data_IF_914099772116
#
_entry.id   IF_914099772116
#
_cell.length_a   1.000
_cell.length_b   1.000
_cell.length_c   1.000
_cell.angle_alpha   90.00
_cell.angle_beta   90.00
_cell.angle_gamma   90.00
#
_symmetry.space_group_name_H-M   'P 1'
#
loop_
_entity.id
_entity.type
_entity.pdbx_description
1 polymer ?
#
# COMPACT_ATOMS: atom_id res chain seq x y z
N UNK A 1 54.57 23.18 30.12
CA UNK A 1 53.89 21.65 30.25
C UNK A 1 52.54 21.72 30.21
N UNK A 2 51.67 20.89 30.20
CA UNK A 2 50.54 20.24 29.84
C UNK A 2 49.54 21.82 29.04
N UNK A 3 48.34 21.44 28.57
CA UNK A 3 47.68 20.50 27.62
C UNK A 3 46.75 21.06 27.44
N UNK A 4 45.86 20.98 26.06
CA UNK A 4 44.51 21.00 25.46
C UNK A 4 43.49 21.10 26.08
N UNK A 5 42.44 22.20 26.22
CA UNK A 5 41.05 22.24 25.99
C UNK A 5 40.51 21.99 24.80
N UNK A 6 40.24 21.05 24.23
CA UNK A 6 39.41 20.78 22.81
C UNK A 6 38.33 21.39 23.38
N UNK A 7 37.47 22.15 22.10
CA UNK A 7 36.74 22.52 21.68
C UNK A 7 35.36 21.52 21.23
N UNK A 8 34.85 20.84 22.26
CA UNK A 8 33.93 19.89 21.54
C UNK A 8 33.45 20.12 20.00
N UNK A 9 33.01 19.09 19.30
CA UNK A 9 32.34 19.04 18.10
C UNK A 9 31.25 19.10 18.57
N UNK A 10 30.56 19.76 16.74
CA UNK A 10 28.89 20.29 17.21
C UNK A 10 28.04 19.01 17.65
N UNK A 11 27.40 19.46 18.78
CA UNK A 11 26.37 18.33 18.92
C UNK A 11 25.38 17.93 17.79
N UNK A 12 25.37 17.16 16.75
CA UNK A 12 24.64 16.52 16.41
C UNK A 12 23.49 16.32 17.05
N UNK A 13 22.45 17.16 16.47
CA UNK A 13 20.92 17.23 16.62
C UNK A 13 20.00 16.13 16.79
N UNK A 14 20.55 15.95 18.79
CA UNK A 14 19.28 14.82 19.21
C UNK A 14 18.47 15.95 19.13
N UNK A 15 18.05 15.96 18.19
CA UNK A 15 15.86 16.05 18.06
C UNK A 15 15.59 15.06 19.32
N UNK A 16 15.13 15.73 20.30
CA UNK A 16 14.04 15.28 21.22
C UNK A 16 13.20 14.82 20.27
N UNK A 17 12.84 13.25 20.35
CA UNK A 17 12.17 12.70 19.93
C UNK A 17 10.59 12.83 20.59
N UNK A 18 9.65 13.69 20.37
CA UNK A 18 8.56 14.62 20.54
C UNK A 18 8.11 13.15 20.72
N UNK A 19 7.76 12.75 22.06
CA UNK A 19 7.16 11.75 22.48
C UNK A 19 6.19 11.59 22.17
N UNK A 20 5.90 10.73 20.40
CA UNK A 20 4.44 10.77 20.25
C UNK A 20 4.36 9.33 21.52
N UNK A 21 3.53 9.19 22.43
CA UNK A 21 2.92 7.86 23.36
C UNK A 21 2.54 7.04 22.24
N UNK A 22 3.08 5.83 22.17
CA UNK A 22 2.56 4.51 21.56
C UNK A 22 1.05 4.52 21.32
N UNK A 23 0.23 5.58 20.55
CA UNK A 23 -1.06 5.55 19.93
C UNK A 23 -1.46 4.09 19.65
N UNK A 24 -0.83 3.36 18.78
CA UNK A 24 -1.31 2.05 18.18
C UNK A 24 -0.58 0.82 19.30
N UNK A 25 -1.81 0.23 19.93
CA UNK A 25 -1.10 -1.26 20.37
C UNK A 25 -0.99 -2.17 19.21
N UNK A 26 -0.78 -3.17 19.30
CA UNK A 26 -0.40 -4.46 18.81
C UNK A 26 -1.15 -4.79 17.99
N UNK A 27 -2.62 -5.25 18.62
CA UNK A 27 -3.72 -5.61 17.93
C UNK A 27 -4.34 -3.92 16.66
N UNK A 28 -4.00 -3.22 16.99
CA UNK A 28 -4.29 -2.15 15.90
C UNK A 28 -3.46 -1.76 15.17
N UNK A 29 -1.66 -2.09 15.25
CA UNK A 29 -0.64 -2.45 14.48
C UNK A 29 -1.33 -2.99 13.74
N UNK A 30 -1.62 -4.54 14.01
CA UNK A 30 -2.07 -5.77 13.28
C UNK A 30 -3.43 -5.35 12.04
N UNK A 31 -4.61 -4.97 12.91
CA UNK A 31 -5.46 -4.85 12.10
C UNK A 31 -5.01 -3.68 11.25
N UNK A 32 -4.46 -2.14 11.37
CA UNK A 32 -4.18 -1.25 10.38
C UNK A 32 -3.48 -2.48 8.93
N UNK A 33 -2.89 -3.45 9.14
CA UNK A 33 -1.37 -4.20 7.99
C UNK A 33 -2.77 -4.60 7.51
N UNK A 34 -3.58 -5.31 7.82
CA UNK A 34 -4.60 -6.60 7.35
C UNK A 34 -5.81 -5.66 6.48
N UNK A 35 -5.52 -4.27 7.24
CA UNK A 35 -6.52 -3.39 6.24
C UNK A 35 -5.93 -3.09 5.05
N UNK A 36 -4.77 -2.49 5.57
CA UNK A 36 -3.96 -2.25 4.19
C UNK A 36 -3.31 -3.13 3.13
N UNK A 37 -2.74 -3.88 3.48
CA UNK A 37 -2.13 -5.18 2.52
C UNK A 37 -2.90 -6.85 2.59
N UNK A 38 -3.80 -6.55 3.63
CA UNK A 38 -4.99 -8.06 3.55
C UNK A 38 -5.65 -7.56 2.72
N UNK A 39 -7.02 -7.24 2.87
CA UNK A 39 -8.07 -6.27 2.03
C UNK A 39 -7.91 -5.58 0.45
N UNK A 40 -6.89 -4.47 0.62
CA UNK A 40 -7.02 -3.81 -0.82
C UNK A 40 -6.08 -4.62 -1.90
N UNK A 41 -4.26 -5.41 -1.29
CA UNK A 41 -3.97 -5.97 -2.38
C UNK A 41 -4.26 -7.72 -2.51
N UNK A 42 -4.93 -7.98 -1.03
CA UNK A 42 -5.63 -9.17 -1.78
C UNK A 42 -6.80 -9.33 -2.61
N UNK A 43 -7.91 -8.01 -2.88
CA UNK A 43 -8.47 -8.39 -3.69
C UNK A 43 -8.09 -7.84 -4.92
N UNK A 44 -7.03 -6.67 -5.20
CA UNK A 44 -5.98 -6.57 -6.51
C UNK A 44 -5.17 -8.21 -6.44
N UNK A 45 -5.04 -8.88 -6.10
CA UNK A 45 -4.47 -10.25 -6.49
C UNK A 45 -5.54 -11.35 -6.57
N UNK A 46 -6.49 -11.04 -6.16
CA UNK A 46 -7.93 -11.82 -6.62
C UNK A 46 -8.54 -11.69 -8.07
N UNK A 47 -8.09 -10.86 -8.38
CA UNK A 47 -8.36 -9.91 -9.69
C UNK A 47 -7.50 -10.48 -10.52
N UNK A 48 -6.23 -9.81 -10.78
CA UNK A 48 -5.10 -10.21 -10.91
C UNK A 48 -4.98 -11.53 -11.51
N UNK A 49 -5.19 -12.74 -10.76
CA UNK A 49 -5.48 -13.98 -10.34
C UNK A 49 -6.36 -14.58 -11.55
N UNK A 50 -7.38 -14.17 -11.43
CA UNK A 50 -8.40 -14.41 -12.70
C UNK A 50 -8.06 -13.82 -13.83
N UNK A 51 -7.61 -12.97 -13.52
CA UNK A 51 -7.21 -12.42 -15.31
C UNK A 51 -6.36 -13.64 -15.75
N UNK A 52 -5.09 -14.18 -14.53
CA UNK A 52 -4.03 -15.19 -15.75
C UNK A 52 -4.92 -16.81 -15.74
N UNK A 53 -6.21 -16.64 -15.26
CA UNK A 53 -6.68 -17.83 -15.35
C UNK A 53 -7.45 -18.15 -16.84
N UNK A 54 -7.77 -16.89 -17.70
CA UNK A 54 -8.11 -16.43 -18.82
C UNK A 54 -6.83 -16.86 -20.05
N UNK A 55 -5.46 -16.50 -19.59
CA UNK A 55 -4.09 -15.99 -20.28
C UNK A 55 -3.94 -17.74 -20.27
N UNK A 56 -3.76 -18.58 -19.26
CA UNK A 56 -3.26 -19.87 -18.97
C UNK A 56 -3.85 -20.93 -18.59
N UNK A 57 -5.17 -21.34 -19.27
CA UNK A 57 -5.80 -22.44 -18.73
C UNK A 57 -4.98 -23.89 -18.66
N UNK A 58 -5.10 -24.15 -17.65
CA UNK A 58 -4.38 -25.60 -17.29
C UNK A 58 -3.30 -25.35 -16.41
N UNK A 59 -3.23 -23.65 -15.56
CA UNK A 59 -2.14 -23.61 -14.39
C UNK A 59 -3.03 -24.16 -12.83
N UNK A 60 -1.95 -24.71 -12.57
CA UNK A 60 -2.14 -25.34 -10.96
C UNK A 60 -2.25 -24.08 -9.98
N UNK A 61 -3.69 -23.35 -9.68
CA UNK A 61 -3.21 -21.97 -8.94
C UNK A 61 -3.31 -22.19 -7.69
N UNK A 62 -3.03 -23.70 -6.81
CA UNK A 62 -3.62 -23.77 -5.35
C UNK A 62 -1.57 -24.09 -5.64
N UNK A 63 -1.23 -24.91 -6.26
CA UNK A 63 0.61 -24.65 -6.38
C UNK A 63 0.96 -23.17 -6.17
N UNK A 64 0.36 -22.41 -7.20
CA UNK A 64 0.70 -21.18 -7.53
C UNK A 64 0.45 -20.26 -5.95
N UNK A 65 -0.36 -20.13 -5.22
CA UNK A 65 -0.55 -19.64 -4.09
C UNK A 65 -0.27 -19.85 -3.21
N UNK A 66 0.23 -21.40 -3.26
CA UNK A 66 1.29 -22.41 -2.22
C UNK A 66 2.89 -21.24 -2.23
N UNK A 67 2.86 -21.56 -3.21
CA UNK A 67 4.14 -20.68 -3.58
C UNK A 67 4.55 -19.11 -3.08
N UNK A 68 3.26 -18.57 -3.38
CA UNK A 68 3.46 -16.82 -3.43
C UNK A 68 3.23 -17.04 -1.94
N UNK A 69 2.39 -17.73 -1.72
CA UNK A 69 1.81 -17.64 0.05
C UNK A 69 3.93 -17.97 0.60
N UNK A 70 4.35 -18.95 0.80
CA UNK A 70 5.32 -19.49 0.97
C UNK A 70 6.86 -18.43 0.94
N UNK A 71 6.87 -17.71 -0.01
CA UNK A 71 7.50 -15.95 -0.55
C UNK A 71 7.34 -15.25 0.48
N UNK A 72 6.57 -14.81 0.21
CA UNK A 72 5.90 -13.73 1.19
C UNK A 72 5.75 -13.78 2.74
N UNK A 73 5.66 -14.88 3.41
CA UNK A 73 5.65 -15.56 4.24
C UNK A 73 7.38 -15.12 5.30
N UNK A 74 8.28 -15.66 3.92
CA UNK A 74 9.65 -15.66 4.44
C UNK A 74 10.24 -14.11 4.27
N UNK A 75 9.59 -12.84 3.10
CA UNK A 75 9.91 -11.98 3.22
C UNK A 75 9.65 -10.86 4.79
N UNK A 76 8.03 -11.13 5.44
CA UNK A 76 7.37 -11.06 6.42
C UNK A 76 8.53 -11.30 7.68
N UNK A 77 9.13 -12.78 7.90
CA UNK A 77 9.69 -13.14 8.99
C UNK A 77 10.97 -12.15 8.88
N UNK A 78 11.64 -11.86 7.70
CA UNK A 78 12.75 -10.91 7.78
C UNK A 78 12.15 -9.46 8.06
N UNK A 79 11.57 -8.89 7.92
CA UNK A 79 10.59 -7.36 8.29
C UNK A 79 10.38 -7.39 10.15
N UNK A 80 9.83 -8.86 10.28
CA UNK A 80 9.53 -9.01 11.69
C UNK A 80 10.71 -9.02 12.35
N UNK A 81 11.85 -9.60 11.69
CA UNK A 81 13.38 -9.81 12.73
C UNK A 81 14.06 -8.47 12.55
N UNK A 82 13.63 -7.61 11.32
CA UNK A 82 14.10 -6.34 11.00
C UNK A 82 13.80 -5.03 12.35
N UNK A 83 12.30 -5.11 12.31
CA UNK A 83 11.34 -4.86 13.93
C UNK A 83 11.87 -5.00 14.71
N UNK A 84 12.75 -6.26 15.65
CA UNK A 84 12.77 -6.82 16.61
C UNK A 84 14.00 -6.16 16.69
N UNK A 85 15.02 -6.21 16.10
CA UNK A 85 16.28 -5.49 15.87
C UNK A 85 16.31 -4.09 16.16
N UNK A 86 15.49 -3.32 15.29
CA UNK A 86 15.76 -2.03 15.36
C UNK A 86 14.24 -1.49 15.77
N UNK A 87 14.03 -1.45 17.24
CA UNK A 87 12.52 -1.37 17.36
C UNK A 87 12.39 0.52 17.13
N UNK A 88 12.44 1.26 16.16
CA UNK A 88 11.99 2.59 15.75
C UNK A 88 11.43 2.62 15.10
N UNK A 89 10.10 3.61 14.77
CA UNK A 89 9.48 3.73 12.89
C UNK A 89 10.59 4.12 12.14
N UNK A 90 10.75 2.84 11.16
CA UNK A 90 11.86 3.03 9.64
C UNK A 90 11.22 2.40 9.03
N UNK A 91 10.92 2.56 7.53
CA UNK A 91 10.68 1.47 6.57
C UNK A 91 11.74 1.54 6.26
N UNK A 92 11.51 0.59 5.23
CA UNK A 92 12.69 0.03 4.13
C UNK A 92 14.11 0.49 3.94
N UNK A 93 14.00 1.86 3.78
CA UNK A 93 15.21 2.47 3.45
C UNK A 93 15.85 2.56 5.02
N UNK A 94 15.66 2.36 6.15
CA UNK A 94 16.35 2.63 7.41
C UNK A 94 16.79 1.56 7.86
N UNK A 95 16.11 0.41 7.36
CA UNK A 95 16.22 -1.18 7.56
C UNK A 95 17.79 -1.67 6.53
N UNK A 96 17.59 -1.05 5.62
CA UNK A 96 18.73 -1.41 4.70
C UNK A 96 19.97 -0.76 4.62
N UNK A 97 19.49 0.21 5.33
CA UNK A 97 20.36 1.72 5.08
C UNK A 97 21.69 0.97 5.96
N UNK A 98 21.25 0.16 7.17
CA UNK A 98 21.70 0.12 8.21
C UNK A 98 22.18 -1.10 8.67
N UNK A 99 22.04 -1.93 7.64
CA UNK A 99 22.26 -3.50 7.62
C UNK A 99 23.08 -4.14 6.55
N UNK A 100 22.95 -3.19 5.35
CA UNK A 100 23.61 -3.49 4.14
C UNK A 100 24.84 -2.31 3.81
N UNK A 101 23.94 -1.45 3.61
CA UNK A 101 24.86 -0.16 3.10
C UNK A 101 23.65 0.80 2.92
N UNK A 102 23.83 2.27 2.89
CA UNK A 102 23.53 3.43 2.47
C UNK A 102 22.44 3.71 1.40
N UNK A 103 23.34 3.41 0.34
CA UNK A 103 23.03 3.69 -1.15
C UNK A 103 22.01 2.77 -1.09
N UNK A 104 22.15 1.00 -1.24
CA UNK A 104 20.93 0.46 -1.46
C UNK A 104 19.49 0.42 -0.56
N UNK A 105 19.89 1.03 0.58
CA UNK A 105 18.29 2.14 1.25
C UNK A 105 18.12 2.97 0.46
N UNK A 106 18.54 3.81 -0.05
CA UNK A 106 18.53 4.82 -1.03
C UNK A 106 17.76 4.24 -1.91
N UNK A 107 17.86 3.49 -2.51
CA UNK A 107 17.56 2.80 -3.84
C UNK A 107 16.29 1.92 -3.32
N UNK A 108 16.58 1.67 -2.65
CA UNK A 108 14.85 0.87 -2.05
C UNK A 108 14.02 2.12 -1.71
N UNK A 109 14.44 3.01 -1.01
CA UNK A 109 13.54 3.70 -0.73
C UNK A 109 12.85 4.33 -2.03
N UNK A 110 13.81 5.19 -3.14
CA UNK A 110 13.19 5.23 -4.67
C UNK A 110 12.17 4.72 -5.14
N UNK A 111 12.76 3.03 -5.04
CA UNK A 111 11.71 1.97 -5.63
C UNK A 111 10.52 2.23 -4.85
N UNK A 112 10.12 2.59 -3.45
CA UNK A 112 8.97 2.64 -3.21
C UNK A 112 8.37 3.69 -3.73
N UNK A 113 9.03 4.87 -3.64
CA UNK A 113 8.23 6.28 -3.90
C UNK A 113 7.71 5.98 -5.34
N UNK A 114 8.60 5.47 -6.32
CA UNK A 114 8.30 5.43 -8.11
C UNK A 114 7.23 3.97 -7.82
N UNK A 115 7.02 3.31 -6.82
CA UNK A 115 6.24 2.13 -6.78
C UNK A 115 4.22 2.51 -6.30
N UNK A 116 4.56 3.46 -5.41
CA UNK A 116 3.10 3.47 -4.95
C UNK A 116 2.60 4.83 -5.95
N UNK A 117 2.52 5.67 -6.75
CA UNK A 117 2.07 6.41 -8.17
C UNK A 117 1.60 5.47 -8.98
N UNK A 118 2.37 3.98 -9.52
CA UNK A 118 1.79 3.28 -10.10
C UNK A 118 0.97 2.77 -9.74
N UNK A 119 0.84 2.05 -8.45
CA UNK A 119 -0.72 1.60 -7.64
C UNK A 119 -1.22 2.07 -7.68
N UNK A 120 -1.56 3.40 -7.31
CA UNK A 120 -2.59 4.53 -7.20
C UNK A 120 -2.88 4.75 -8.55
N UNK A 121 -1.96 4.91 -9.52
CA UNK A 121 -2.82 4.61 -10.77
C UNK A 121 -3.49 3.76 -11.49
N UNK A 122 -2.98 2.49 -11.43
CA UNK A 122 -3.85 1.36 -11.58
C UNK A 122 -4.96 0.89 -10.73
N UNK A 123 -5.07 1.55 -9.56
CA UNK A 123 -6.63 1.30 -8.95
C UNK A 123 -7.68 2.05 -8.92
N UNK A 124 -6.62 3.59 -9.68
CA UNK A 124 -7.43 4.35 -9.71
C UNK A 124 -8.32 4.26 -11.15
N UNK A 125 -7.64 4.01 -12.43
CA UNK A 125 -7.99 2.92 -13.43
C UNK A 125 -9.34 2.02 -13.31
N UNK A 126 -9.00 1.12 -12.26
CA UNK A 126 -9.67 0.22 -11.39
C UNK A 126 -10.97 0.34 -11.09
N UNK A 127 -11.34 1.58 -10.60
CA UNK A 127 -12.49 2.00 -9.72
C UNK A 127 -13.93 1.98 -10.42
N UNK A 128 -14.22 1.92 -11.50
CA UNK A 128 -15.27 2.09 -12.25
C UNK A 128 -15.63 0.02 -12.80
N UNK A 129 -14.27 -0.13 -13.50
CA UNK A 129 -14.93 -2.13 -13.75
C UNK A 129 -14.71 -2.83 -12.86
N UNK A 130 -14.24 -1.96 -11.43
CA UNK A 130 -14.45 -3.44 -10.49
C UNK A 130 -15.81 -2.48 -9.57
N UNK A 131 -15.46 -1.71 -8.46
CA UNK A 131 -16.61 -1.51 -7.87
C UNK A 131 -17.63 -0.82 -8.27
N UNK A 132 -17.52 -0.22 -9.28
CA UNK A 132 -18.76 0.66 -9.91
C UNK A 132 -19.89 -0.25 -10.98
N UNK A 133 -18.72 -1.13 -11.85
CA UNK A 133 -19.73 -2.06 -12.55
C UNK A 133 -20.34 -3.00 -11.89
N UNK A 134 -19.57 -4.08 -10.96
CA UNK A 134 -20.09 -4.95 -10.42
C UNK A 134 -21.53 -4.91 -9.50
N UNK A 135 -21.72 -3.85 -9.23
CA UNK A 135 -22.71 -3.09 -7.85
C UNK A 135 -24.01 -3.18 -9.22
N UNK A 136 -23.91 -1.91 -10.27
CA UNK A 136 -24.56 -1.61 -11.07
C UNK A 136 -24.99 -3.07 -11.89
N UNK A 137 -24.43 -4.07 -12.67
CA UNK A 137 -24.73 -5.29 -13.41
C UNK A 137 -25.24 -6.28 -12.31
N UNK A 138 -24.79 -6.18 -10.93
CA UNK A 138 -25.51 -7.29 -10.13
C UNK A 138 -26.71 -6.53 -9.86
N UNK A 139 -26.83 -5.07 -9.77
CA UNK A 139 -28.48 -4.67 -9.58
C UNK A 139 -29.35 -4.92 -10.92
N UNK A 140 -28.72 -4.63 -12.00
CA UNK A 140 -29.06 -5.07 -12.65
C UNK A 140 -30.00 -6.08 -13.42
N UNK A 141 -28.94 -7.27 -13.16
CA UNK A 141 -29.15 -8.85 -13.03
C UNK A 141 -30.84 -9.10 -12.01
N UNK A 142 -30.46 -8.72 -10.75
CA UNK A 142 -31.58 -8.63 -9.61
C UNK A 142 -32.73 -7.84 -10.01
N UNK A 143 -33.25 -7.03 -10.43
CA UNK A 143 -33.80 -5.58 -10.92
C UNK A 143 -34.68 -6.48 -12.24
N UNK A 144 -33.80 -7.38 -13.01
CA UNK A 144 -34.14 -7.55 -13.89
C UNK A 144 -34.37 -6.42 -15.39
N UNK A 145 -33.03 -5.41 -14.89
CA UNK A 145 -33.25 -4.11 -15.53
C UNK A 145 -32.25 -3.95 -16.67
N UNK A 146 -32.35 -4.00 -17.67
CA UNK A 146 -31.36 -4.17 -18.67
C UNK A 146 -30.89 -2.96 -19.02
N UNK A 147 -31.18 -1.54 -18.70
CA UNK A 147 -31.02 -0.40 -18.96
C UNK A 147 -29.83 -0.21 -18.07
N UNK A 148 -29.89 -0.82 -16.57
CA UNK A 148 -28.72 -0.35 -15.49
C UNK A 148 -27.86 -1.88 -15.92
N UNK A 149 -27.55 -2.39 -16.72
CA UNK A 149 -26.28 -3.43 -17.32
C UNK A 149 -26.12 -2.11 -18.23
N UNK A 150 -26.48 -1.46 -19.29
CA UNK A 150 -26.30 -0.77 -20.22
C UNK A 150 -25.32 0.09 -19.79
N UNK A 151 -25.59 1.20 -18.79
CA UNK A 151 -25.58 2.36 -17.96
C UNK A 151 -23.64 1.56 -17.35
N UNK A 152 -23.89 0.39 -16.94
CA UNK A 152 -22.83 0.22 -16.19
C UNK A 152 -21.55 0.06 -17.30
N UNK A 153 -22.04 -1.02 -18.82
CA UNK A 153 -21.39 -0.72 -18.95
C UNK A 153 -20.42 0.78 -20.59
N UNK A 154 -21.53 1.60 -20.02
CA UNK A 154 -21.14 2.98 -20.80
C UNK A 154 -20.00 3.17 -19.62
N UNK A 155 -20.34 3.42 -18.47
CA UNK A 155 -19.61 4.05 -17.55
C UNK A 155 -18.17 2.81 -17.40
N UNK A 156 -18.01 2.00 -17.61
CA UNK A 156 -16.61 1.03 -17.91
C UNK A 156 -16.22 0.86 -19.25
N UNK A 157 -16.75 2.15 -19.96
CA UNK A 157 -15.16 2.33 -21.18
C UNK A 157 -14.20 3.04 -20.54
N UNK A 158 -12.90 2.82 -21.20
CA UNK A 158 -11.39 3.08 -21.18
C UNK A 158 -11.85 4.80 -20.66
N UNK A 159 -11.89 6.19 -21.32
CA UNK A 159 -12.15 7.23 -21.42
C UNK A 159 -13.40 7.20 -19.88
N UNK A 160 -14.31 7.53 -19.86
CA UNK A 160 -14.68 7.34 -18.40
C UNK A 160 -14.05 6.84 -17.75
N UNK A 161 -13.57 5.59 -17.80
CA UNK A 161 -12.85 5.02 -16.72
C UNK A 161 -11.58 5.66 -16.03
N UNK A 162 -10.71 6.34 -16.91
CA UNK A 162 -10.04 6.77 -16.97
C UNK A 162 -10.66 8.20 -15.99
N UNK A 163 -11.55 8.98 -16.75
CA UNK A 163 -11.62 10.42 -15.94
C UNK A 163 -12.22 10.21 -14.68
N UNK A 164 -13.59 9.66 -14.26
CA UNK A 164 -13.24 9.20 -12.76
C UNK A 164 -12.44 8.84 -11.83
N UNK A 165 -11.56 7.80 -12.39
CA UNK A 165 -10.60 7.62 -11.30
C UNK A 165 -9.42 8.59 -11.15
N UNK A 166 -9.46 9.53 -11.78
CA UNK A 166 -8.74 11.01 -12.22
C UNK A 166 -9.19 11.87 -11.15
N UNK A 167 -10.37 11.98 -11.10
CA UNK A 167 -11.61 12.41 -9.41
C UNK A 167 -11.45 11.80 -8.68
N UNK A 168 -11.64 10.82 -8.71
CA UNK A 168 -11.47 9.70 -7.19
C UNK A 168 -9.82 10.16 -6.28
N UNK A 169 -9.00 9.86 -7.32
CA UNK A 169 -7.30 9.92 -7.33
C UNK A 169 -6.97 11.78 -6.19
N UNK A 170 -7.65 12.59 -6.92
CA UNK A 170 -7.78 14.41 -6.58
C UNK A 170 -8.68 14.19 -5.31
N UNK A 171 -9.79 13.68 -5.23
CA UNK A 171 -10.30 14.03 -3.92
C UNK A 171 -9.91 13.82 -3.14
N UNK A 172 -9.15 12.03 -2.86
CA UNK A 172 -8.83 11.80 -1.91
C UNK A 172 -7.12 11.94 -1.52
N UNK A 173 -6.81 13.28 -2.59
CA UNK A 173 -5.82 13.57 -2.04
C UNK A 173 -6.29 14.78 -1.65
N UNK A 174 -6.95 15.10 -1.70
CA UNK A 174 -7.33 16.60 -1.26
C UNK A 174 -7.78 16.35 0.12
N UNK A 175 -8.49 15.23 0.41
CA UNK A 175 -9.19 14.81 1.75
C UNK A 175 -7.53 14.58 2.42
N UNK A 176 -6.88 13.79 2.05
CA UNK A 176 -5.65 13.81 2.85
C UNK A 176 -4.91 15.21 3.02
N UNK A 177 -5.17 16.13 1.86
CA UNK A 177 -4.26 17.40 2.39
C UNK A 177 -5.21 18.18 3.69
N UNK A 178 -6.00 18.12 3.39
CA UNK A 178 -7.35 18.37 4.35
C UNK A 178 -6.74 17.99 6.16
N UNK A 179 -6.15 17.23 6.13
CA UNK A 179 -5.62 16.69 7.29
C UNK A 179 -5.75 15.63 8.36
N UNK A 180 -4.47 14.90 8.50
CA UNK A 180 -3.76 14.00 9.25
C UNK A 180 -4.78 14.15 10.67
N UNK A 181 -4.94 15.24 10.92
CA UNK A 181 -6.07 15.73 12.12
C UNK A 181 -7.59 15.07 12.21
N UNK A 182 -7.83 14.74 11.46
CA UNK A 182 -9.54 13.95 11.04
C UNK A 182 -9.21 12.64 11.40
N UNK A 183 -7.90 11.98 10.49
CA UNK A 183 -8.18 10.49 10.56
C UNK A 183 -7.62 9.90 11.79
N UNK A 184 -7.31 10.69 12.79
CA UNK A 184 -6.58 10.22 14.11
C UNK A 184 -7.53 10.65 15.48
N UNK A 185 -8.78 11.36 15.07
CA UNK A 185 -9.82 11.94 15.70
C UNK A 185 -10.65 10.84 16.71
N UNK A 186 -10.22 9.72 16.23
CA UNK A 186 -11.29 8.37 16.80
C UNK A 186 -10.02 7.41 17.47
#
# INVERSE_FOLDING_TARGET
MAEKEQRSPPSQYIREATGLVRTAGPWSGLAFNVIWTGNAVGLTAAFILQSYMFVSPGLNFVELILIATLLSTLNAAVYMFFSLAIPRSGGDYQYISRSLHPSLGFMSGVNWALWLPLVLGWTGSKVVPIDFQSVFVSLGVVLHNTSLITFANTLSTPNNSFVIGAIFIVAFTLITLLGNRVYFAF
#
